data_IF_008675875090
#
_entry.id   IF_008675875090
#
_cell.length_a   1.000
_cell.length_b   1.000
_cell.length_c   1.000
_cell.angle_alpha   90.00
_cell.angle_beta   90.00
_cell.angle_gamma   90.00
#
_symmetry.space_group_name_H-M   'P 1'
#
loop_
_entity.id
_entity.type
_entity.pdbx_description
1 polymer ?
#
# COMPACT_ATOMS: atom_id res chain seq x y z
N UNK A 1 19.63 7.64 -8.65
CA UNK A 1 19.00 7.86 -7.77
C UNK A 1 19.62 6.80 -6.92
N UNK A 2 20.16 7.06 -5.54
CA UNK A 2 20.66 5.94 -5.07
C UNK A 2 19.45 5.80 -3.90
N UNK A 3 18.46 4.85 -4.67
CA UNK A 3 17.52 4.40 -3.52
C UNK A 3 17.99 4.15 -2.02
N UNK A 4 17.57 4.59 -0.98
CA UNK A 4 18.42 4.15 0.33
C UNK A 4 17.83 2.89 0.68
N UNK A 5 18.54 2.01 1.29
CA UNK A 5 18.61 0.69 1.52
C UNK A 5 17.54 0.39 2.66
N UNK A 6 16.72 1.25 3.36
CA UNK A 6 15.89 1.16 4.14
C UNK A 6 14.58 0.67 3.15
N UNK A 7 14.44 1.06 1.86
CA UNK A 7 13.58 0.83 1.10
C UNK A 7 13.54 -0.49 0.62
N UNK A 8 14.66 -1.62 0.93
CA UNK A 8 14.63 -2.44 0.43
C UNK A 8 14.10 -3.34 1.22
N UNK A 9 13.88 -3.29 2.48
CA UNK A 9 13.00 -4.00 3.63
C UNK A 9 11.56 -3.59 3.29
N UNK A 10 10.16 -4.77 3.11
CA UNK A 10 9.43 -4.75 2.63
C UNK A 10 8.33 -4.19 3.56
N UNK A 11 8.21 -4.56 4.71
CA UNK A 11 7.51 -3.95 5.57
C UNK A 11 7.63 -2.53 5.62
N UNK A 12 8.64 -1.78 5.92
CA UNK A 12 9.20 -0.82 5.51
C UNK A 12 8.50 -0.24 4.98
N UNK A 13 8.49 0.08 3.56
CA UNK A 13 7.74 0.23 2.17
C UNK A 13 6.31 0.19 2.72
N UNK A 14 5.96 -0.90 3.13
CA UNK A 14 4.54 -0.94 3.33
C UNK A 14 3.98 0.03 4.46
N UNK A 15 4.65 0.23 5.12
CA UNK A 15 4.49 1.68 6.41
C UNK A 15 4.38 2.75 5.23
N UNK A 16 5.47 2.83 4.36
CA UNK A 16 5.30 4.36 3.59
C UNK A 16 4.38 4.40 3.18
N UNK A 17 4.07 3.39 1.93
CA UNK A 17 3.14 3.19 1.64
C UNK A 17 1.78 3.58 1.78
N UNK A 18 1.57 2.88 2.91
CA UNK A 18 0.24 3.46 4.36
C UNK A 18 0.27 4.63 5.10
N UNK A 19 1.37 5.38 4.87
CA UNK A 19 1.19 6.56 5.67
C UNK A 19 1.31 7.55 4.16
N UNK A 20 1.42 7.55 3.47
CA UNK A 20 1.51 8.38 2.13
C UNK A 20 0.23 7.96 1.77
N UNK A 21 -0.53 7.27 1.14
CA UNK A 21 -2.01 6.73 0.96
C UNK A 21 -2.64 7.69 2.30
N UNK A 22 -2.77 7.21 3.45
CA UNK A 22 -3.67 7.89 4.50
C UNK A 22 -3.61 9.35 4.56
N UNK A 23 -2.65 9.98 4.14
CA UNK A 23 -2.59 11.57 3.79
C UNK A 23 -3.01 11.67 2.83
N UNK A 24 -3.08 11.46 1.74
CA UNK A 24 -3.24 11.66 0.50
C UNK A 24 -5.21 11.09 0.39
N UNK A 25 -5.40 10.69 0.79
CA UNK A 25 -6.95 10.14 1.58
C UNK A 25 -7.77 10.94 2.28
N UNK A 26 -6.45 11.40 3.56
CA UNK A 26 -7.54 12.50 4.30
C UNK A 26 -8.14 13.37 3.99
N UNK A 27 -7.64 14.15 3.31
CA UNK A 27 -8.25 15.48 2.24
C UNK A 27 -9.72 15.11 2.14
N UNK A 28 -9.39 13.99 1.35
CA UNK A 28 -11.09 14.04 0.22
C UNK A 28 -11.89 13.12 1.12
N UNK A 29 -11.60 12.28 2.26
CA UNK A 29 -12.89 11.60 2.77
C UNK A 29 -13.19 12.85 4.35
N UNK A 30 -12.27 13.67 4.39
CA UNK A 30 -13.00 14.77 5.36
C UNK A 30 -14.07 15.55 4.54
N UNK A 31 -13.49 16.30 3.22
CA UNK A 31 -14.56 17.16 2.40
C UNK A 31 -15.77 15.95 2.33
N UNK A 32 -15.59 14.56 2.13
CA UNK A 32 -16.54 13.71 1.83
C UNK A 32 -17.55 13.97 3.04
N UNK A 33 -17.32 13.12 4.26
CA UNK A 33 -17.66 13.62 5.71
C UNK A 33 -18.65 14.65 5.77
N UNK A 34 -18.26 16.03 5.35
CA UNK A 34 -18.46 17.00 5.28
C UNK A 34 -19.52 17.06 4.34
N UNK A 35 -19.49 16.27 3.32
CA UNK A 35 -21.05 16.61 2.39
C UNK A 35 -21.83 15.34 3.01
N UNK A 36 -21.77 14.39 3.37
CA UNK A 36 -22.84 13.34 4.16
C UNK A 36 -23.21 13.80 5.39
N UNK A 37 -22.61 14.57 6.58
CA UNK A 37 -22.77 14.87 7.75
C UNK A 37 -23.85 16.21 7.99
N UNK A 38 -24.82 16.30 8.37
CA UNK A 38 -26.21 17.33 9.13
C UNK A 38 -25.48 18.42 9.58
N UNK A 39 -26.05 19.39 9.73
CA UNK A 39 -24.95 20.73 10.95
C UNK A 39 -24.41 20.36 11.84
N UNK A 40 -25.49 18.80 13.24
CA UNK A 40 -25.36 18.99 14.05
C UNK A 40 -24.17 18.01 14.83
N UNK A 41 -23.58 17.46 13.46
CA UNK A 41 -21.80 16.88 13.94
C UNK A 41 -20.83 18.12 14.00
N UNK A 42 -20.38 17.96 14.77
CA UNK A 42 -19.01 19.07 15.75
C UNK A 42 -18.28 18.93 14.30
N UNK A 43 -17.28 19.88 14.22
CA UNK A 43 -16.53 20.24 13.27
C UNK A 43 -15.31 19.32 13.45
N UNK A 44 -14.73 18.70 15.11
CA UNK A 44 -14.19 17.51 15.39
C UNK A 44 -14.88 16.16 15.15
N UNK A 45 -15.78 15.86 14.61
CA UNK A 45 -16.34 14.37 14.79
C UNK A 45 -16.33 14.46 13.22
N UNK A 46 -16.10 15.52 12.51
CA UNK A 46 -16.18 15.25 11.20
C UNK A 46 -14.66 15.23 10.81
N UNK A 47 -13.79 15.43 10.97
CA UNK A 47 -12.46 15.20 11.25
C UNK A 47 -11.65 14.07 11.14
N UNK A 48 -12.09 13.50 12.79
CA UNK A 48 -11.91 12.76 13.41
C UNK A 48 -12.25 11.27 12.05
N UNK A 49 -13.75 11.14 12.14
CA UNK A 49 -14.48 10.21 10.85
C UNK A 49 -14.00 10.50 9.43
N UNK A 50 -13.77 11.36 9.28
CA UNK A 50 -12.64 11.58 8.14
C UNK A 50 -11.50 11.01 8.09
N UNK A 51 -10.75 11.27 8.86
CA UNK A 51 -8.94 10.58 9.15
C UNK A 51 -9.10 8.79 9.19
N UNK A 52 -10.10 8.94 9.74
CA UNK A 52 -10.22 7.38 10.44
C UNK A 52 -10.98 6.76 9.25
N UNK A 53 -11.88 7.15 8.50
CA UNK A 53 -11.93 6.05 7.44
C UNK A 53 -10.96 6.17 6.36
N UNK A 54 -10.48 7.31 6.12
CA UNK A 54 -9.35 7.33 5.20
C UNK A 54 -7.85 6.21 5.45
N UNK A 55 -7.85 6.22 7.09
CA UNK A 55 -6.86 4.88 7.71
C UNK A 55 -7.46 3.86 7.32
N UNK A 56 -8.47 3.97 7.33
CA UNK A 56 -9.11 1.96 6.86
C UNK A 56 -8.92 1.93 5.64
N UNK A 57 -9.22 2.81 4.52
CA UNK A 57 -9.03 2.75 3.19
C UNK A 57 -7.97 2.74 2.39
N UNK A 58 -6.96 3.43 3.44
CA UNK A 58 -5.49 3.62 2.77
C UNK A 58 -4.94 2.12 3.23
N UNK A 59 -5.61 1.55 4.45
CA UNK A 59 -4.71 -0.37 4.85
C UNK A 59 -4.59 -0.61 4.13
N UNK A 60 -6.46 -1.24 3.46
CA UNK A 60 -6.52 -1.83 2.59
C UNK A 60 -5.77 -1.96 0.95
N UNK A 61 -5.48 -0.60 0.87
CA UNK A 61 -5.30 0.00 -0.69
C UNK A 61 -3.40 -0.39 0.10
N UNK A 62 -3.02 -0.34 0.75
CA UNK A 62 -1.49 -0.48 1.55
C UNK A 62 -1.50 -2.36 1.29
N UNK A 63 -2.50 -2.92 1.89
CA UNK A 63 -2.21 -4.45 1.40
C UNK A 63 -2.48 -5.33 0.17
N UNK A 64 -3.41 -4.57 -0.64
CA UNK A 64 -3.81 -5.16 -2.05
C UNK A 64 -2.74 -4.80 -2.24
N UNK A 65 -1.44 -3.21 -2.58
CA UNK A 65 -0.26 -3.18 -3.68
C UNK A 65 0.62 -4.29 -2.72
N UNK A 66 1.18 -4.80 -1.48
CA UNK A 66 1.78 -5.48 -1.00
C UNK A 66 1.38 -7.02 -1.40
N UNK A 67 -0.10 -7.56 -1.85
CA UNK A 67 -0.32 -8.69 -2.04
C UNK A 67 -0.19 -8.87 -3.21
N UNK A 68 -0.26 -7.43 -4.80
CA UNK A 68 -0.02 -7.75 -6.08
C UNK A 68 1.40 -7.78 -6.07
N UNK A 69 2.71 -7.04 -5.49
CA UNK A 69 3.71 -7.28 -5.59
C UNK A 69 4.69 -8.40 -5.17
N UNK A 70 3.99 -9.16 -4.20
CA UNK A 70 4.21 -10.24 -3.50
C UNK A 70 3.96 -11.43 -4.51
N UNK A 71 3.08 -11.40 -5.37
CA UNK A 71 2.52 -12.38 -6.52
C UNK A 71 3.41 -12.29 -7.81
N UNK A 72 3.64 -11.07 -7.98
CA UNK A 72 4.83 -10.89 -9.14
C UNK A 72 6.53 -11.00 -8.98
N UNK A 73 6.82 -10.77 -7.62
CA UNK A 73 8.02 -11.55 -7.13
C UNK A 73 7.88 -12.76 -7.07
N UNK A 74 6.98 -13.72 -6.30
CA UNK A 74 6.70 -15.05 -7.08
C UNK A 74 7.02 -15.52 -8.12
N UNK A 75 6.23 -15.13 -8.96
CA UNK A 75 6.35 -15.18 -10.45
C UNK A 75 7.40 -15.44 -10.96
N UNK A 76 8.34 -14.40 -10.79
CA UNK A 76 9.92 -14.15 -11.57
C UNK A 76 11.13 -14.86 -10.34
N UNK A 77 10.77 -15.28 -9.49
CA UNK A 77 11.57 -16.25 -8.74
C UNK A 77 11.13 -17.63 -9.42
N UNK A 78 9.77 -18.09 -9.82
CA UNK A 78 9.57 -19.71 -10.18
C UNK A 78 10.29 -19.51 -11.04
N UNK A 79 10.55 -18.47 -11.90
CA UNK A 79 10.86 -18.23 -13.93
C UNK A 79 12.72 -18.96 -13.65
N UNK A 80 13.28 -17.49 -12.58
CA UNK A 80 14.28 -17.85 -12.66
C UNK A 80 14.85 -19.03 -11.98
N UNK A 81 14.48 -19.89 -11.28
CA UNK A 81 14.54 -21.27 -10.81
C UNK A 81 14.11 -22.47 -12.07
N UNK A 82 12.71 -22.16 -13.06
CA UNK A 82 12.75 -22.88 -14.11
C UNK A 82 14.15 -22.69 -15.02
N UNK A 83 14.57 -21.50 -15.13
CA UNK A 83 16.06 -21.35 -16.59
C UNK A 83 17.57 -21.43 -15.63
N UNK A 84 17.12 -21.55 -14.48
CA UNK A 84 18.53 -22.42 -13.72
C UNK A 84 18.63 -23.36 -14.00
N UNK A 85 17.53 -24.39 -13.68
CA UNK A 85 17.54 -25.98 -13.93
C UNK A 85 17.50 -26.05 -15.48
N UNK A 86 17.16 -25.13 -16.54
CA UNK A 86 17.39 -25.71 -18.17
C UNK A 86 18.85 -25.55 -18.17
N UNK A 87 19.34 -24.77 -17.56
CA UNK A 87 20.80 -24.40 -17.93
C UNK A 87 22.35 -25.49 -17.47
N UNK A 88 21.61 -26.03 -16.12
CA UNK A 88 22.17 -26.82 -15.49
C UNK A 88 22.01 -28.17 -16.00
N UNK A 89 21.11 -28.74 -16.55
CA UNK A 89 20.73 -29.56 -18.08
C UNK A 89 21.67 -29.53 -19.08
N UNK A 90 21.66 -28.34 -19.31
CA UNK A 90 22.17 -27.78 -20.67
C UNK A 90 24.09 -28.30 -20.85
N UNK A 91 24.47 -27.88 -18.92
CA UNK A 91 25.68 -27.76 -18.98
C UNK A 91 26.12 -29.40 -18.44
N UNK A 92 25.55 -30.44 -18.79
CA UNK A 92 26.06 -31.76 -18.24
C UNK A 92 25.58 -32.38 -19.53
#
# INVERSE_FOLDING_TARGET
>A
MKIPASLKNPDVLGWIIYVVLTLLLTFPCIVLIYKITYDTASTWTRIVGGTFIAAILAGFLSWIGNEIWFQIKRRRRSEKRKSARKEKKRRK
#
